data_IF_831015464337
#
_entry.id   IF_831015464337
#
_cell.length_a   1.000
_cell.length_b   1.000
_cell.length_c   1.000
_cell.angle_alpha   90.00
_cell.angle_beta   90.00
_cell.angle_gamma   90.00
#
_symmetry.space_group_name_H-M   'P 1'
#
loop_
_entity.id
_entity.type
_entity.pdbx_description
1 polymer ?
#
# COMPACT_ATOMS: atom_id res chain seq x y z
N UNK A 1 -11.45 -0.33 -13.58
CA UNK A 1 -10.34 0.36 -13.45
C UNK A 1 -10.09 0.95 -14.38
N UNK A 2 -9.79 2.20 -14.74
CA UNK A 2 -9.52 3.02 -15.60
C UNK A 2 -7.60 3.25 -15.52
N UNK A 3 -6.87 2.74 -16.14
CA UNK A 3 -5.12 3.08 -16.47
C UNK A 3 -5.18 4.72 -16.32
N UNK A 4 -5.20 5.12 -16.98
CA UNK A 4 -5.25 6.90 -17.14
C UNK A 4 -5.42 7.53 -16.12
N UNK A 5 -6.38 6.55 -14.98
CA UNK A 5 -6.51 7.82 -13.97
C UNK A 5 -5.70 7.21 -12.70
N UNK A 6 -4.57 6.54 -12.89
CA UNK A 6 -3.95 5.70 -12.52
C UNK A 6 -2.43 5.91 -12.15
N UNK A 7 -2.27 6.34 -13.79
CA UNK A 7 -0.91 5.36 -14.33
C UNK A 7 -0.38 6.67 -15.15
N UNK A 8 0.56 7.31 -14.95
CA UNK A 8 1.75 7.55 -16.04
C UNK A 8 1.92 6.98 -16.89
N UNK A 9 0.99 6.38 -18.07
CA UNK A 9 0.81 5.80 -19.07
C UNK A 9 1.73 5.86 -19.98
N UNK A 10 1.84 7.39 -20.70
CA UNK A 10 3.22 7.32 -21.99
C UNK A 10 4.85 6.83 -21.13
N UNK A 11 5.02 7.07 -20.11
CA UNK A 11 6.11 6.71 -18.97
C UNK A 11 6.17 5.10 -18.84
N UNK A 12 5.00 4.54 -18.74
CA UNK A 12 5.05 3.26 -17.99
C UNK A 12 4.99 2.48 -19.79
N UNK A 13 4.48 3.30 -20.82
CA UNK A 13 4.77 2.74 -22.43
C UNK A 13 5.66 2.62 -22.85
N UNK A 14 6.35 3.84 -22.79
CA UNK A 14 8.00 4.05 -23.37
C UNK A 14 8.75 2.54 -22.44
N UNK A 15 8.62 2.98 -20.80
CA UNK A 15 9.43 2.05 -20.10
C UNK A 15 8.79 0.63 -20.23
N UNK A 16 8.37 0.29 -21.04
CA UNK A 16 7.70 -1.50 -21.12
C UNK A 16 7.32 -1.91 -19.49
N UNK A 17 6.20 -0.91 -18.83
CA UNK A 17 6.44 -1.49 -17.71
C UNK A 17 4.96 -2.25 -17.61
N UNK A 18 5.44 -3.60 -17.41
CA UNK A 18 3.84 -4.43 -16.88
C UNK A 18 2.85 -3.75 -15.73
N UNK A 19 1.25 -4.05 -16.62
CA UNK A 19 0.41 -3.69 -15.39
C UNK A 19 -0.52 -4.74 -15.41
N UNK A 20 -0.56 -4.72 -13.70
CA UNK A 20 -1.41 -6.05 -13.26
C UNK A 20 -2.60 -5.84 -12.45
N UNK A 21 -3.54 -6.32 -13.18
CA UNK A 21 -4.80 -6.00 -12.55
C UNK A 21 -4.71 -6.89 -11.15
N UNK A 22 -4.41 -6.54 -9.95
CA UNK A 22 -4.58 -7.98 -9.17
C UNK A 22 -5.91 -7.89 -8.71
N UNK A 23 -6.62 -9.24 -8.11
CA UNK A 23 -7.65 -9.43 -7.69
C UNK A 23 -8.16 -9.03 -6.38
N UNK A 24 -7.53 -8.77 -5.81
CA UNK A 24 -7.81 -7.88 -4.68
C UNK A 24 -8.12 -6.38 -4.90
N UNK A 25 -9.13 -5.69 -4.12
CA UNK A 25 -9.55 -4.08 -4.07
C UNK A 25 -8.12 -3.06 -3.99
N UNK A 26 -8.28 -1.97 -3.59
CA UNK A 26 -7.14 -0.40 -3.52
C UNK A 26 -6.40 -0.32 -4.46
N UNK A 27 -5.39 0.39 -3.48
CA UNK A 27 -4.94 1.40 -5.02
C UNK A 27 -3.66 0.63 -6.05
N UNK A 28 -2.81 1.82 -6.07
CA UNK A 28 -1.95 0.89 -7.77
C UNK A 28 -0.62 1.11 -6.55
N UNK A 29 0.38 0.15 -6.70
CA UNK A 29 1.56 0.24 -6.38
C UNK A 29 2.31 -0.35 -7.16
N UNK A 30 3.56 0.14 -7.37
CA UNK A 30 5.02 -0.41 -7.77
C UNK A 30 5.49 -1.52 -6.91
N UNK A 31 5.94 -2.91 -7.73
CA UNK A 31 6.35 -3.69 -7.32
C UNK A 31 7.41 -4.04 -8.26
N UNK A 32 8.72 -4.21 -6.92
CA UNK A 32 10.45 -4.76 -7.78
C UNK A 32 11.28 -5.39 -6.94
N UNK A 33 12.38 -5.47 -7.20
CA UNK A 33 13.10 -6.24 -6.15
C UNK A 33 13.65 -6.26 -4.86
N UNK A 34 13.14 -4.99 -4.52
CA UNK A 34 12.86 -4.06 -3.06
C UNK A 34 11.24 -4.38 -2.49
N UNK A 35 10.75 -4.89 -2.75
CA UNK A 35 9.08 -5.00 -2.54
C UNK A 35 8.98 -6.30 -1.59
N UNK A 36 8.81 -6.21 -0.33
CA UNK A 36 8.62 -7.65 0.07
C UNK A 36 7.12 -7.60 0.87
N UNK A 37 6.31 -9.13 0.13
CA UNK A 37 5.15 -9.61 0.03
C UNK A 37 4.78 -10.12 1.57
N UNK A 38 4.00 -9.99 2.61
CA UNK A 38 3.34 -11.01 3.58
C UNK A 38 2.05 -10.77 3.16
N UNK A 39 1.67 -12.12 2.86
CA UNK A 39 0.30 -12.24 2.85
C UNK A 39 -0.40 -13.37 4.06
N UNK A 40 -1.41 -13.31 4.68
CA UNK A 40 -2.05 -13.94 5.57
C UNK A 40 -3.45 -14.64 4.56
N UNK A 41 -3.12 -15.88 4.68
CA UNK A 41 -4.81 -16.85 3.40
C UNK A 41 -5.15 -17.48 4.65
N UNK A 42 -6.55 -17.21 5.31
CA UNK A 42 -6.94 -17.62 7.20
C UNK A 42 -8.05 -18.28 6.37
N UNK A 43 -8.80 -19.41 6.70
CA UNK A 43 -9.92 -19.70 7.02
C UNK A 43 -10.64 -18.80 8.04
N UNK A 44 -12.07 -18.08 7.60
CA UNK A 44 -12.57 -17.67 8.39
C UNK A 44 -12.74 -17.53 9.71
N UNK A 45 -12.84 -18.82 10.43
CA UNK A 45 -12.68 -18.86 11.89
C UNK A 45 -11.41 -19.22 12.63
N UNK A 46 -10.25 -18.47 11.63
CA UNK A 46 -8.86 -19.52 12.13
C UNK A 46 -8.52 -18.38 12.90
N UNK A 47 -9.36 -17.30 13.10
CA UNK A 47 -8.96 -16.23 14.37
C UNK A 47 -10.18 -15.94 15.10
N UNK A 48 -10.48 -16.60 16.27
CA UNK A 48 -11.52 -16.68 17.33
C UNK A 48 -11.63 -15.16 17.44
N UNK A 49 -13.00 -15.01 16.89
CA UNK A 49 -13.61 -13.75 17.39
C UNK A 49 -13.61 -12.78 15.93
N UNK A 50 -12.84 -13.07 15.24
CA UNK A 50 -12.12 -12.17 14.46
C UNK A 50 -13.42 -12.37 12.96
N UNK A 51 -14.21 -11.17 13.19
CA UNK A 51 -15.43 -11.30 11.63
C UNK A 51 -14.61 -10.72 10.28
N UNK A 52 -14.57 -11.57 9.62
CA UNK A 52 -14.45 -11.34 8.30
C UNK A 52 -14.71 -9.92 7.49
N UNK A 53 -14.46 -8.89 8.09
CA UNK A 53 -14.27 -7.62 6.87
C UNK A 53 -12.98 -6.85 7.03
N UNK A 54 -12.81 -6.18 6.10
CA UNK A 54 -12.04 -5.60 5.81
C UNK A 54 -11.19 -4.75 7.33
N UNK A 55 -12.15 -4.10 7.92
CA UNK A 55 -11.43 -3.32 9.02
C UNK A 55 -11.14 -4.15 10.09
N UNK A 56 -11.71 -5.08 10.51
CA UNK A 56 -11.29 -6.34 11.67
C UNK A 56 -10.01 -6.85 11.26
N UNK A 57 -10.20 -7.34 9.93
CA UNK A 57 -8.90 -8.39 9.58
C UNK A 57 -7.44 -7.31 9.34
N UNK A 58 -7.66 -5.79 9.17
CA UNK A 58 -6.75 -4.95 9.35
C UNK A 58 -6.15 -4.54 10.77
N UNK A 59 -7.07 -4.65 11.60
CA UNK A 59 -7.22 -4.13 13.24
C UNK A 59 -6.32 -5.57 13.87
N UNK A 60 -6.93 -6.67 13.22
CA UNK A 60 -5.93 -7.73 13.90
C UNK A 60 -4.77 -8.06 13.65
N UNK A 61 -4.60 -7.41 12.13
CA UNK A 61 -2.79 -7.51 11.75
C UNK A 61 -1.82 -6.72 11.87
N UNK A 62 -2.64 -5.25 12.29
CA UNK A 62 -2.11 -4.06 13.27
C UNK A 62 -1.49 -5.01 14.95
N UNK A 63 -2.11 -5.97 14.93
CA UNK A 63 -1.46 -6.23 16.52
C UNK A 63 -0.58 -7.14 16.57
N UNK A 64 -0.55 -8.21 15.24
CA UNK A 64 0.72 -8.67 14.85
C UNK A 64 1.44 -8.11 14.35
N UNK A 65 1.53 -6.80 14.17
CA UNK A 65 2.84 -6.22 13.52
C UNK A 65 2.99 -5.07 14.87
N UNK A 66 2.27 -4.55 15.89
CA UNK A 66 2.96 -4.03 16.51
C UNK A 66 3.84 -4.59 17.50
N UNK A 67 4.12 -5.99 17.71
CA UNK A 67 4.88 -6.81 18.10
C UNK A 67 6.26 -6.98 17.58
N UNK A 68 6.11 -7.33 16.05
CA UNK A 68 7.17 -7.25 15.48
C UNK A 68 8.10 -6.07 15.19
N UNK A 69 7.19 -4.56 15.20
CA UNK A 69 7.81 -3.29 15.30
C UNK A 69 8.16 -2.89 16.70
N UNK A 70 7.82 -4.09 18.02
CA UNK A 70 7.98 -3.30 19.26
C UNK A 70 9.61 -3.14 19.18
N UNK A 71 10.26 -1.87 19.94
CA UNK A 71 11.56 -1.47 19.97
C UNK A 71 12.27 -0.46 18.39
N UNK A 72 11.00 -0.89 17.77
CA UNK A 72 12.34 -0.35 16.13
C UNK A 72 11.79 1.34 16.23
N UNK A 73 10.31 1.77 15.60
CA UNK A 73 9.64 2.86 15.62
C UNK A 73 8.77 3.25 16.18
N UNK A 74 7.37 3.88 15.81
CA UNK A 74 6.39 4.25 16.15
C UNK A 74 5.09 3.90 15.17
N UNK A 75 4.60 2.57 15.09
CA UNK A 75 4.36 1.53 14.44
C UNK A 75 2.81 2.00 14.20
N UNK A 76 2.02 2.52 13.33
CA UNK A 76 0.94 2.77 13.41
C UNK A 76 0.06 1.90 12.24
N UNK A 77 -1.26 1.78 13.00
CA UNK A 77 -1.69 1.28 11.29
C UNK A 77 -2.59 2.82 11.18
N UNK A 78 -2.62 3.61 10.09
CA UNK A 78 -4.15 4.52 9.41
C UNK A 78 -4.55 4.28 8.18
N UNK A 79 -5.87 4.20 8.33
CA UNK A 79 -6.79 3.63 7.64
C UNK A 79 -6.41 2.58 7.26
N UNK A 80 -5.52 2.14 5.71
CA UNK A 80 -5.15 1.14 4.85
C UNK A 80 -3.62 0.93 5.22
N UNK A 81 -2.95 1.54 5.28
CA UNK A 81 -1.30 1.87 5.55
C UNK A 81 -0.95 1.38 6.84
N UNK A 82 0.05 0.70 6.94
CA UNK A 82 1.34 0.73 7.94
C UNK A 82 2.20 2.03 8.29
N UNK A 83 2.15 2.60 9.20
CA UNK A 83 3.44 3.67 8.81
C UNK A 83 4.09 3.53 10.28
N UNK A 84 5.69 4.08 9.96
CA UNK A 84 6.24 4.61 11.30
C UNK A 84 6.04 6.30 11.09
N UNK A 85 5.07 6.58 12.61
CA UNK A 85 5.47 8.40 12.36
C UNK A 85 3.92 8.69 11.61
N UNK A 86 4.15 9.62 10.51
CA UNK A 86 3.65 10.18 9.20
C UNK A 86 4.26 9.40 7.95
N UNK A 87 4.88 8.54 8.14
CA UNK A 87 5.82 8.03 6.62
C UNK A 87 4.59 6.33 6.53
N UNK A 88 4.22 6.53 5.42
CA UNK A 88 3.88 5.11 5.13
C UNK A 88 5.15 3.67 4.85
N UNK A 89 5.12 2.94 4.44
CA UNK A 89 5.78 1.78 4.66
C UNK A 89 5.45 0.10 4.35
N UNK A 90 4.08 -0.04 4.32
CA UNK A 90 2.95 -0.96 4.02
C UNK A 90 2.11 -0.33 3.49
N UNK A 91 1.35 -1.01 2.33
CA UNK A 91 -0.14 -1.19 1.78
C UNK A 91 -0.73 -2.16 1.83
N UNK A 92 -1.71 -2.12 2.51
CA UNK A 92 -2.59 -3.35 2.53
C UNK A 92 -3.92 -3.38 2.29
N UNK A 93 -4.23 -4.89 1.32
CA UNK A 93 -5.03 -4.59 0.69
C UNK A 93 -5.87 -6.30 0.65
N UNK A 94 -7.30 -6.51 0.74
CA UNK A 94 -8.01 -7.73 1.62
C UNK A 94 -8.69 -8.34 0.17
N UNK A 95 -9.36 -9.59 -0.14
CA UNK A 95 -10.32 -10.92 -0.18
C UNK A 95 -10.76 -10.99 0.67
N UNK A 96 -12.52 -11.09 0.62
CA UNK A 96 -12.90 -12.32 1.66
C UNK A 96 -14.24 -12.68 0.70
N UNK A 97 -13.71 -13.85 0.92
CA UNK A 97 -15.01 -15.11 -0.12
C UNK A 97 -15.76 -15.62 1.36
N UNK A 98 -16.49 -16.49 1.46
CA UNK A 98 -17.59 -17.03 2.37
C UNK A 98 -17.04 -17.83 3.24
N UNK A 99 -15.82 -18.13 3.52
CA UNK A 99 -15.08 -19.10 3.92
C UNK A 99 -13.59 -19.28 4.42
N UNK A 100 -12.86 -18.14 3.44
CA UNK A 100 -11.67 -17.84 3.99
C UNK A 100 -11.85 -16.16 3.32
N UNK A 101 -10.41 -15.59 4.04
CA UNK A 101 -10.25 -14.30 3.97
C UNK A 101 -8.43 -14.54 3.52
N UNK A 102 -8.06 -13.25 2.62
CA UNK A 102 -7.09 -12.89 2.25
C UNK A 102 -6.19 -11.42 2.62
N UNK A 103 -5.36 -10.85 3.60
CA UNK A 103 -5.13 -9.98 3.38
C UNK A 103 -3.15 -9.95 2.89
N UNK A 104 -3.08 -9.16 2.21
CA UNK A 104 -1.78 -8.99 1.69
C UNK A 104 -1.07 -7.60 2.12
N UNK A 105 0.34 -7.71 2.11
CA UNK A 105 0.85 -6.26 2.88
C UNK A 105 1.97 -6.04 1.66
N UNK A 106 2.16 -5.31 1.03
CA UNK A 106 3.44 -5.00 0.06
C UNK A 106 4.00 -4.15 1.01
N UNK A 107 5.10 -4.30 1.67
CA UNK A 107 6.15 -3.47 2.20
C UNK A 107 7.09 -2.68 0.98
N UNK A 108 7.41 -1.35 1.30
CA UNK A 108 8.48 -0.76 1.12
C UNK A 108 10.00 -1.18 1.53
N UNK A 109 10.16 -2.20 1.10
CA UNK A 109 11.84 -2.69 1.78
C UNK A 109 12.61 -1.74 1.23
N UNK A 110 13.04 -1.68 -0.20
CA UNK A 110 14.21 -0.53 -0.75
C UNK A 110 13.84 -0.36 -1.86
N UNK A 111 12.82 0.48 -2.51
CA UNK A 111 12.00 0.84 -3.66
C UNK A 111 12.89 1.60 -4.14
N UNK A 112 12.82 1.93 -5.47
CA UNK A 112 13.68 2.99 -6.71
C UNK A 112 12.50 4.24 -6.16
N UNK A 113 13.50 5.41 -6.00
CA UNK A 113 12.31 6.45 -6.05
C UNK A 113 11.85 7.02 -7.33
N UNK A 114 12.96 6.68 -8.80
CA UNK A 114 12.19 7.02 -10.36
C UNK A 114 10.85 6.34 -10.67
N UNK A 115 10.70 5.16 -10.27
CA UNK A 115 10.01 4.22 -10.34
C UNK A 115 8.55 5.06 -9.72
N UNK A 116 8.37 5.44 -8.69
CA UNK A 116 7.51 5.97 -8.52
C UNK A 116 6.84 7.25 -9.12
N UNK A 117 7.51 7.49 -10.03
CA UNK A 117 7.28 8.32 -11.36
C UNK A 117 6.21 7.99 -11.92
N UNK A 118 5.90 6.87 -12.12
CA UNK A 118 5.01 5.97 -13.01
C UNK A 118 3.23 6.28 -12.51
N UNK A 119 3.09 6.53 -11.27
CA UNK A 119 1.88 6.31 -10.35
C UNK A 119 1.41 7.99 -10.18
N UNK A 120 0.33 8.39 -10.76
CA UNK A 120 -0.77 9.16 -10.47
C UNK A 120 -0.52 9.47 -9.22
N UNK A 121 -1.06 10.82 -8.86
CA UNK A 121 -1.49 11.71 -7.25
C UNK A 121 -2.97 10.76 -7.72
N UNK A 122 -3.11 10.61 -6.19
CA UNK A 122 -4.57 9.47 -6.04
C UNK A 122 -5.72 10.67 -5.99
N UNK A 123 -6.49 10.58 -6.59
CA UNK A 123 -7.83 11.88 -6.46
C UNK A 123 -8.13 11.97 -5.03
N UNK A 124 -8.09 10.65 -3.89
CA UNK A 124 -8.13 10.41 -2.55
C UNK A 124 -7.06 10.29 -2.20
N UNK A 125 -6.60 11.12 -1.40
CA UNK A 125 -5.72 10.75 -0.58
C UNK A 125 -6.10 10.85 0.98
N UNK A 126 -5.28 9.85 2.01
CA UNK A 126 -5.53 10.03 2.98
C UNK A 126 -5.44 10.94 3.42
N UNK A 127 -6.27 11.69 5.00
CA UNK A 127 -5.90 12.75 5.47
C UNK A 127 -4.64 12.85 6.28
N UNK A 128 -3.70 12.02 6.92
CA UNK A 128 -2.63 12.23 7.24
C UNK A 128 -1.55 12.30 5.83
N UNK A 129 -2.05 12.22 4.71
CA UNK A 129 -0.92 12.34 4.12
C UNK A 129 -0.77 14.08 3.53
N UNK A 130 -1.78 14.52 3.60
CA UNK A 130 -1.95 16.08 3.53
C UNK A 130 -0.70 17.16 4.11
N UNK A 131 -0.20 18.14 4.26
CA UNK A 131 0.58 18.89 4.71
C UNK A 131 -0.29 20.28 4.60
N UNK A 132 -0.09 20.64 5.94
CA UNK A 132 -0.53 22.36 5.93
C UNK A 132 0.15 23.37 5.32
N UNK A 133 0.15 23.62 4.50
CA UNK A 133 1.26 24.87 3.83
C UNK A 133 0.84 26.35 3.64
N UNK A 134 1.09 27.35 4.55
CA UNK A 134 1.10 28.53 4.94
C UNK A 134 1.56 28.87 3.78
N UNK A 135 0.56 29.45 2.79
CA UNK A 135 0.77 30.01 1.61
C UNK A 135 0.23 31.73 2.42
N UNK A 136 1.78 32.46 2.42
CA UNK A 136 1.72 33.93 2.64
C UNK A 136 1.35 35.02 1.46
N UNK A 137 0.03 34.84 1.53
CA UNK A 137 -0.62 35.68 0.25
C UNK A 137 -0.35 37.32 1.23
N UNK A 138 0.76 37.72 1.05
CA UNK A 138 0.68 39.42 0.81
C UNK A 138 -0.08 40.25 0.05
N UNK A 139 -1.29 39.96 0.17
CA UNK A 139 -2.29 41.10 -0.50
C UNK A 139 -2.11 42.39 0.09
N UNK A 140 -1.28 43.38 -1.05
CA UNK A 140 -1.01 44.33 -0.74
C UNK A 140 -2.04 45.82 -0.68
N UNK A 141 -2.95 45.34 0.11
CA UNK A 141 -3.91 46.58 1.15
C UNK A 141 -3.30 47.34 2.03
N UNK A 142 -2.72 48.34 1.44
CA UNK A 142 -1.75 49.16 2.67
C UNK A 142 -2.82 50.28 3.41
N UNK A 143 -3.79 49.33 3.71
CA UNK A 143 -4.55 50.60 5.02
C UNK A 143 -5.36 50.25 6.05
N UNK A 144 -5.06 48.66 6.45
CA UNK A 144 -5.88 48.75 7.69
C UNK A 144 -4.64 47.70 8.87
N UNK A 145 -3.78 47.29 8.41
CA UNK A 145 -2.80 46.44 9.50
C UNK A 145 -2.83 45.15 10.02
N UNK A 146 -4.19 44.80 8.95
CA UNK A 146 -4.54 43.36 9.51
C UNK A 146 -3.42 42.19 8.44
N UNK A 147 -3.31 41.28 9.03
CA UNK A 147 -2.98 40.21 8.29
C UNK A 147 -2.89 39.06 7.96
N UNK A 148 -4.00 38.83 6.45
CA UNK A 148 -4.56 37.76 6.47
C UNK A 148 -3.86 36.80 6.29
N UNK A 149 -3.80 35.53 6.74
CA UNK A 149 -3.06 33.84 6.74
C UNK A 149 -4.00 33.12 5.94
N UNK A 150 -4.04 32.63 4.35
CA UNK A 150 -4.75 31.51 4.04
C UNK A 150 -3.81 30.37 4.16
N UNK A 151 -4.30 29.02 4.82
CA UNK A 151 -4.30 27.93 4.67
C UNK A 151 -4.76 26.76 4.22
N UNK A 152 -3.39 26.68 3.15
CA UNK A 152 -3.93 25.50 2.09
C UNK A 152 -3.63 24.35 2.43
N UNK A 153 -3.86 23.51 2.45
CA UNK A 153 -3.65 21.57 2.67
C UNK A 153 -3.51 20.92 1.06
N UNK A 154 -2.09 20.57 1.17
CA UNK A 154 -1.58 20.14 -0.09
C UNK A 154 -1.40 18.91 0.09
N UNK A 155 -1.51 17.32 -0.75
CA UNK A 155 -0.88 16.09 -0.32
C UNK A 155 0.28 16.49 -0.58
N UNK A 156 1.27 15.98 0.37
CA UNK A 156 2.88 15.17 0.12
C UNK A 156 2.99 14.59 -1.55
N UNK A 157 4.25 14.53 -2.12
CA UNK A 157 4.82 13.76 -2.95
C UNK A 157 4.86 12.33 -2.73
N UNK A 158 4.86 11.66 -3.25
CA UNK A 158 5.16 10.16 -3.27
C UNK A 158 6.64 9.87 -2.23
N UNK A 159 7.19 10.53 -2.75
CA UNK A 159 8.33 10.60 -2.07
C UNK A 159 8.57 11.10 -0.37
N UNK A 160 8.15 12.38 -0.38
CA UNK A 160 8.19 12.31 0.85
C UNK A 160 6.48 11.68 2.07
N UNK A 161 5.94 10.91 1.21
CA UNK A 161 5.12 9.79 1.93
C UNK A 161 5.38 9.02 2.20
N UNK A 162 6.42 8.08 1.86
CA UNK A 162 6.82 7.18 2.42
C UNK A 162 8.47 6.94 2.57
N UNK A 163 8.65 5.61 3.02
CA UNK A 163 10.00 5.51 3.85
C UNK A 163 10.35 4.10 3.29
N UNK A 164 11.37 4.15 3.66
CA UNK A 164 12.31 2.22 3.50
C UNK A 164 12.19 1.48 4.45
N UNK A 165 11.93 0.54 4.70
CA UNK A 165 12.02 -0.84 5.82
C UNK A 165 13.47 -0.49 6.19
N UNK A 166 14.37 -0.98 5.25
CA UNK A 166 15.39 -1.44 5.30
C UNK A 166 16.33 -0.51 6.34
N UNK A 167 15.62 0.67 6.33
CA UNK A 167 16.69 1.70 7.26
C UNK A 167 15.94 1.50 8.32
N UNK A 168 15.22 0.74 9.23
CA UNK A 168 14.62 0.62 10.41
C UNK A 168 14.98 -0.79 11.17
N UNK A 169 15.34 -1.66 10.44
CA UNK A 169 14.97 -2.95 10.46
C UNK A 169 15.84 -4.13 9.46
N UNK A 170 16.82 -5.38 10.02
CA UNK A 170 17.00 -5.82 9.24
C UNK A 170 15.88 -7.19 8.38
N UNK A 171 16.08 -7.33 7.21
CA UNK A 171 15.58 -8.50 6.92
C UNK A 171 15.33 -9.79 7.58
N UNK A 172 16.36 -10.29 7.56
CA UNK A 172 16.69 -11.63 8.71
C UNK A 172 15.85 -11.35 9.85
N UNK A 173 15.81 -10.26 10.76
CA UNK A 173 15.27 -9.51 11.99
C UNK A 173 13.51 -9.29 11.96
N UNK A 174 12.88 -9.04 10.82
CA UNK A 174 11.71 -8.90 10.45
C UNK A 174 11.14 -10.23 10.01
N UNK A 175 11.90 -10.89 9.39
CA UNK A 175 11.51 -12.54 9.05
C UNK A 175 11.09 -13.02 10.67
N UNK A 176 12.27 -13.11 11.69
CA UNK A 176 12.07 -13.87 13.07
C UNK A 176 11.07 -13.23 13.84
N UNK A 177 11.01 -12.04 13.67
CA UNK A 177 10.17 -11.31 14.98
C UNK A 177 8.74 -11.44 14.09
N UNK A 178 8.53 -11.72 12.96
CA UNK A 178 7.07 -11.69 12.39
C UNK A 178 6.81 -13.39 12.54
N UNK A 179 7.41 -14.07 12.64
CA UNK A 179 7.16 -15.85 13.05
C UNK A 179 7.33 -15.79 14.61
N UNK A 180 7.80 -15.03 15.27
CA UNK A 180 7.39 -14.96 16.34
C UNK A 180 6.35 -14.65 17.17
N UNK A 181 6.17 -13.59 16.87
CA UNK A 181 4.36 -13.00 16.65
C UNK A 181 3.40 -13.58 16.14
N UNK A 182 3.52 -14.48 15.18
CA UNK A 182 2.46 -15.13 14.57
C UNK A 182 2.55 -16.71 15.76
N UNK A 183 3.55 -17.16 16.05
CA UNK A 183 3.45 -18.29 17.25
C UNK A 183 2.97 -17.66 18.28
N UNK A 184 3.07 -16.78 18.27
CA UNK A 184 1.86 -16.45 19.63
C UNK A 184 0.66 -16.63 20.01
N UNK A 185 -0.15 -16.92 18.43
CA UNK A 185 -1.59 -17.32 18.18
C UNK A 185 -1.47 -18.17 16.77
N UNK A 186 -0.36 -19.24 16.72
CA UNK A 186 -0.82 -19.88 15.95
C UNK A 186 0.38 -21.06 16.15
N UNK A 187 0.10 -22.35 15.38
CA UNK A 187 1.12 -23.24 15.25
C UNK A 187 1.89 -23.11 13.74
N UNK A 188 2.89 -22.26 14.13
CA UNK A 188 3.75 -22.09 12.68
C UNK A 188 4.95 -23.13 12.23
N UNK A 189 4.77 -23.48 10.87
CA UNK A 189 5.68 -24.33 10.68
C UNK A 189 6.48 -23.75 9.42
N UNK A 190 7.47 -23.93 8.87
CA UNK A 190 7.96 -23.37 7.67
C UNK A 190 7.27 -24.57 6.24
N UNK A 191 6.87 -24.11 5.37
CA UNK A 191 6.46 -24.88 4.19
C UNK A 191 6.87 -24.80 2.75
N UNK A 192 7.35 -24.83 1.78
CA UNK A 192 7.72 -24.28 0.58
C UNK A 192 6.40 -24.32 -0.70
N UNK A 193 6.43 -23.72 -1.37
CA UNK A 193 5.70 -23.30 -2.19
C UNK A 193 5.45 -24.73 -3.14
N UNK A 194 5.58 -25.00 -3.76
CA UNK A 194 5.46 -26.71 -4.43
C UNK A 194 4.90 -27.86 -2.94
N UNK A 195 4.63 -27.59 -1.94
CA UNK A 195 3.71 -28.16 -1.43
C UNK A 195 2.05 -27.63 -0.82
N UNK A 196 1.81 -26.72 -1.60
CA UNK A 196 0.67 -25.57 -2.03
C UNK A 196 -0.36 -26.70 -2.62
N UNK A 197 -1.43 -26.86 -2.20
CA UNK A 197 -2.58 -27.59 -2.93
C UNK A 197 -2.68 -26.93 -4.17
N UNK A 198 -2.93 -27.76 -5.33
CA UNK A 198 -2.94 -26.82 -6.91
C UNK A 198 -4.79 -27.02 -6.74
N UNK A 199 -5.49 -26.47 -7.38
CA UNK A 199 -6.81 -26.30 -8.58
C UNK A 199 -7.13 -26.74 -9.34
N UNK A 200 -6.74 -27.03 -10.55
CA UNK A 200 -7.14 -27.37 -11.84
C UNK A 200 -8.18 -26.46 -12.22
N UNK A 201 -9.47 -26.48 -11.38
CA UNK A 201 -10.56 -25.32 -11.61
C UNK A 201 -10.33 -24.52 -11.55
N UNK A 202 -9.13 -23.62 -10.83
CA UNK A 202 -9.01 -22.22 -10.13
C UNK A 202 -8.76 -21.70 -11.17
N UNK A 203 -9.71 -20.52 -11.71
CA UNK A 203 -9.36 -19.76 -12.84
C UNK A 203 -8.65 -18.15 -12.23
N UNK A 204 -7.96 -17.53 -12.43
CA UNK A 204 -7.44 -16.55 -11.67
C UNK A 204 -7.94 -15.07 -12.36
N UNK A 205 -8.64 -14.25 -11.56
CA UNK A 205 -9.38 -12.97 -11.50
C UNK A 205 -8.17 -12.22 -12.12
N UNK A 206 -6.74 -12.22 -11.50
CA UNK A 206 -5.71 -11.21 -11.91
C UNK A 206 -5.43 -11.17 -13.24
N UNK A 207 -5.33 -10.21 -13.96
CA UNK A 207 -4.86 -9.92 -15.13
C UNK A 207 -4.11 -8.88 -15.82
N UNK A 208 -3.31 -9.59 -16.38
CA UNK A 208 -1.91 -8.92 -17.29
C UNK A 208 -2.78 -8.00 -18.32
N UNK A 209 -2.46 -6.88 -18.26
CA UNK A 209 -3.13 -5.45 -19.27
C UNK A 209 -2.30 -5.33 -20.21
N UNK A 210 -2.58 -5.60 -21.20
CA UNK A 210 -1.97 -5.92 -22.77
C UNK A 210 -1.63 -4.12 -23.01
N UNK A 211 -0.50 -4.28 -23.85
CA UNK A 211 -0.38 -2.60 -24.58
C UNK A 211 -1.65 -2.25 -25.05
N UNK A 212 -2.00 -2.80 -26.15
CA UNK A 212 -3.28 -2.21 -26.97
C UNK A 212 -4.25 -1.72 -25.57
N UNK A 213 -4.26 -2.72 -24.40
CA UNK A 213 -5.36 -2.20 -23.51
C UNK A 213 -4.72 -0.67 -22.77
N UNK A 214 -3.52 -0.56 -22.77
CA UNK A 214 -2.70 0.89 -22.15
C UNK A 214 -3.09 1.73 -23.18
N UNK A 215 -2.71 1.81 -24.45
CA UNK A 215 -2.75 2.80 -25.54
C UNK A 215 -4.08 2.96 -25.75
N UNK A 216 -5.02 2.18 -25.40
CA UNK A 216 -6.53 2.46 -25.64
C UNK A 216 -6.79 3.42 -24.48
N UNK A 217 -6.52 3.32 -23.22
CA UNK A 217 -6.96 3.74 -22.13
C UNK A 217 -5.82 4.94 -22.25
N UNK A 218 -4.94 5.30 -22.73
CA UNK A 218 -4.06 6.52 -23.26
C UNK A 218 -4.82 7.80 -23.91
N UNK A 219 -5.09 6.70 -25.19
CA UNK A 219 -6.02 7.62 -26.05
C UNK A 219 -7.44 8.23 -25.77
N UNK A 220 -8.32 7.40 -24.89
CA UNK A 220 -9.05 8.00 -24.63
C UNK A 220 -9.58 8.52 -23.23
N UNK A 221 -8.14 9.09 -23.21
CA UNK A 221 -8.00 10.15 -21.90
C UNK A 221 -7.36 11.82 -22.49
N UNK A 222 -7.08 11.81 -23.67
CA UNK A 222 -6.99 13.13 -24.74
C UNK A 222 -8.51 13.43 -24.67
N UNK A 223 -8.49 14.79 -24.61
CA UNK A 223 -9.42 15.62 -24.76
C UNK A 223 -9.52 15.75 -26.04
#
# INVERSE_FOLDING_TARGET
MKPAELLELDLVLRDHVPVIKRFTGGGTVIVDSGTVFVTFICNKDAVPGLQPYPRPIMSWSSLVYNEVFQGTRNFNLRENDYVFGNLKFGGNAQSITKNRWVHHTSFLWDFEEKNMSYLKHPAKAPDYRQVCIISFLCASDFERGFMRCTFTLQARSHLEFICRMKDYIPRSIFIDKTIRALSSHFTVSPTTLEEAPTDPHFEPSTKLLTTQDLETAASSSSP
#
